data_IF_945004044740
#
_entry.id   IF_945004044740
#
_cell.length_a   1.000
_cell.length_b   1.000
_cell.length_c   1.000
_cell.angle_alpha   90.00
_cell.angle_beta   90.00
_cell.angle_gamma   90.00
#
_symmetry.space_group_name_H-M   'P 1'
#
loop_
_entity.id
_entity.type
_entity.pdbx_description
1 polymer ?
#
# COMPACT_ATOMS: atom_id res chain seq x y z
N UNK A 1 15.32 -19.05 -66.94
CA UNK A 1 16.02 -18.83 -65.77
C UNK A 1 16.40 -17.38 -65.25
N UNK A 2 15.55 -16.53 -64.26
CA UNK A 2 15.83 -15.32 -63.93
C UNK A 2 16.72 -14.81 -63.38
N UNK A 3 17.50 -15.00 -62.69
CA UNK A 3 18.55 -13.89 -62.37
C UNK A 3 17.94 -12.77 -61.01
N UNK A 4 18.36 -13.87 -60.04
CA UNK A 4 17.21 -12.76 -58.74
C UNK A 4 18.24 -11.46 -58.60
N UNK A 5 17.90 -10.78 -58.59
CA UNK A 5 18.15 -9.07 -58.35
C UNK A 5 19.39 -9.61 -57.08
N UNK A 6 20.97 -9.19 -57.00
CA UNK A 6 21.98 -9.22 -56.08
C UNK A 6 21.06 -7.98 -54.96
N UNK A 7 20.33 -7.01 -55.21
CA UNK A 7 20.23 -5.98 -54.00
C UNK A 7 18.70 -6.78 -53.16
N UNK A 8 18.15 -7.31 -53.94
CA UNK A 8 16.57 -8.39 -53.19
C UNK A 8 17.32 -9.21 -52.74
N UNK A 9 18.01 -9.75 -52.60
CA UNK A 9 18.65 -10.61 -51.94
C UNK A 9 19.50 -10.35 -50.23
N UNK A 10 20.33 -8.87 -50.56
CA UNK A 10 20.74 -8.61 -49.91
C UNK A 10 19.75 -7.51 -48.58
N UNK A 11 18.57 -7.22 -49.74
CA UNK A 11 17.32 -6.74 -48.55
C UNK A 11 16.84 -7.85 -47.83
N UNK A 12 16.97 -9.08 -48.37
CA UNK A 12 16.16 -10.59 -47.96
C UNK A 12 16.92 -10.86 -46.69
N UNK A 13 18.10 -11.04 -46.45
CA UNK A 13 19.08 -11.43 -45.61
C UNK A 13 19.71 -10.33 -44.40
N UNK A 14 19.38 -9.12 -44.87
CA UNK A 14 19.21 -7.79 -43.62
C UNK A 14 18.09 -7.88 -43.31
N UNK A 15 16.87 -8.25 -43.66
CA UNK A 15 15.71 -8.65 -42.85
C UNK A 15 15.74 -9.64 -41.65
N UNK A 16 15.87 -11.09 -42.58
CA UNK A 16 16.43 -11.95 -41.66
C UNK A 16 17.31 -12.10 -40.54
N UNK A 17 18.37 -10.79 -40.81
CA UNK A 17 19.11 -10.55 -39.58
C UNK A 17 18.63 -9.74 -38.80
N UNK A 18 17.96 -8.80 -38.76
CA UNK A 18 17.46 -7.95 -38.00
C UNK A 18 15.77 -8.63 -37.51
N UNK A 19 15.91 -9.60 -37.78
CA UNK A 19 14.79 -10.62 -37.48
C UNK A 19 14.81 -11.42 -35.97
N UNK A 20 16.31 -11.93 -36.50
CA UNK A 20 17.10 -12.81 -35.65
C UNK A 20 17.36 -11.89 -34.33
N UNK A 21 17.65 -10.96 -34.47
CA UNK A 21 18.33 -10.11 -33.53
C UNK A 21 17.05 -9.81 -32.61
N UNK A 22 16.17 -9.60 -33.16
CA UNK A 22 14.76 -9.76 -31.82
C UNK A 22 14.40 -9.86 -31.39
N UNK A 23 14.09 -11.59 -31.85
CA UNK A 23 14.36 -13.03 -31.30
C UNK A 23 15.05 -13.05 -30.15
N UNK A 24 16.15 -13.22 -30.10
CA UNK A 24 17.22 -13.24 -29.34
C UNK A 24 17.34 -12.04 -28.46
N UNK A 25 17.07 -11.57 -28.57
CA UNK A 25 16.67 -9.93 -27.28
C UNK A 25 15.28 -10.22 -26.39
N UNK A 26 14.67 -10.41 -26.95
CA UNK A 26 13.23 -10.82 -26.36
C UNK A 26 13.22 -12.19 -25.52
N UNK A 27 14.27 -12.90 -26.25
CA UNK A 27 14.42 -14.02 -25.29
C UNK A 27 15.43 -13.86 -24.17
N UNK A 28 16.26 -13.01 -24.37
CA UNK A 28 17.27 -12.73 -23.26
C UNK A 28 16.12 -12.05 -22.19
N UNK A 29 15.61 -11.48 -22.25
CA UNK A 29 14.49 -10.30 -21.89
C UNK A 29 13.91 -11.03 -20.72
N UNK A 30 13.43 -12.45 -21.50
CA UNK A 30 12.53 -13.30 -20.29
C UNK A 30 13.45 -13.82 -19.33
N UNK A 31 14.52 -14.73 -19.83
CA UNK A 31 15.69 -15.02 -18.70
C UNK A 31 15.98 -14.33 -17.91
N UNK A 32 16.01 -12.68 -18.13
CA UNK A 32 16.67 -11.87 -17.13
C UNK A 32 15.33 -11.56 -15.75
N UNK A 33 14.20 -11.98 -16.65
CA UNK A 33 12.72 -11.69 -15.76
C UNK A 33 13.25 -12.23 -15.31
N UNK A 34 13.23 -14.03 -15.36
CA UNK A 34 12.98 -14.90 -14.56
C UNK A 34 14.00 -15.38 -13.46
N UNK A 35 14.93 -14.62 -13.69
CA UNK A 35 16.40 -14.60 -12.67
C UNK A 35 15.94 -13.87 -11.55
N UNK A 36 15.28 -12.67 -12.01
CA UNK A 36 15.17 -11.24 -11.17
C UNK A 36 14.00 -11.65 -10.15
N UNK A 37 12.60 -12.27 -10.49
CA UNK A 37 11.69 -12.75 -9.64
C UNK A 37 11.30 -13.85 -9.43
N UNK A 38 12.22 -15.05 -9.80
CA UNK A 38 12.00 -16.27 -9.42
C UNK A 38 10.57 -16.32 -9.64
N UNK A 39 9.97 -16.02 -11.16
CA UNK A 39 8.63 -16.31 -11.76
C UNK A 39 8.21 -17.82 -11.76
N UNK A 40 7.08 -18.07 -11.66
CA UNK A 40 6.37 -19.71 -11.45
C UNK A 40 5.95 -19.87 -12.86
N UNK A 41 6.20 -20.96 -13.24
CA UNK A 41 6.10 -21.77 -14.79
C UNK A 41 5.12 -21.28 -15.35
N UNK A 42 3.94 -21.75 -14.61
CA UNK A 42 2.55 -21.50 -14.45
C UNK A 42 1.80 -20.78 -13.67
N UNK A 43 0.27 -20.61 -14.20
CA UNK A 43 -0.48 -19.59 -13.17
C UNK A 43 -0.81 -17.97 -13.02
N UNK A 44 -1.73 -17.47 -12.82
CA UNK A 44 -1.78 -15.98 -12.98
C UNK A 44 -1.10 -15.74 -11.32
N UNK A 45 -0.21 -14.49 -11.76
CA UNK A 45 1.02 -13.94 -10.51
C UNK A 45 0.89 -12.22 -11.26
N UNK A 46 1.09 -11.41 -9.98
CA UNK A 46 1.46 -10.13 -9.76
C UNK A 46 3.02 -10.13 -9.74
N UNK A 47 4.09 -9.62 -10.19
CA UNK A 47 5.49 -9.57 -9.88
C UNK A 47 5.98 -7.58 -9.72
N UNK A 48 7.36 -7.29 -8.96
CA UNK A 48 7.13 -5.60 -9.67
C UNK A 48 8.56 -5.94 -8.14
N UNK A 49 8.52 -4.59 -7.73
CA UNK A 49 9.29 -3.73 -7.01
C UNK A 49 8.49 -2.89 -6.42
N UNK A 50 8.97 -3.00 -5.06
CA UNK A 50 8.34 -1.65 -4.00
C UNK A 50 9.59 -0.86 -3.79
N UNK A 51 9.47 0.37 -3.96
CA UNK A 51 10.41 1.57 -3.70
C UNK A 51 9.78 2.56 -2.76
N UNK A 52 10.64 3.28 -1.85
CA UNK A 52 9.81 4.35 -1.75
C UNK A 52 9.97 5.84 -2.06
N UNK A 53 9.01 6.44 -2.06
CA UNK A 53 8.70 7.94 -3.53
C UNK A 53 10.18 8.38 -3.37
N UNK A 54 10.28 8.88 -1.99
CA UNK A 54 11.27 10.00 -1.77
C UNK A 54 12.87 9.74 -2.11
N UNK A 55 12.80 8.77 -1.33
CA UNK A 55 14.24 8.21 -1.72
C UNK A 55 14.54 7.17 -2.84
N UNK A 56 13.56 6.67 -3.83
CA UNK A 56 13.40 5.89 -4.62
C UNK A 56 14.51 4.29 -4.27
N UNK A 57 14.75 4.21 -2.71
CA UNK A 57 15.16 3.14 -2.69
C UNK A 57 14.15 1.80 -2.17
N UNK A 58 14.91 0.69 -2.52
CA UNK A 58 13.69 -0.79 -2.39
C UNK A 58 13.76 -0.69 -1.36
N UNK A 59 12.17 -1.24 -0.39
CA UNK A 59 11.63 -1.46 0.42
C UNK A 59 11.51 -2.62 0.70
N UNK A 60 12.08 -3.11 1.63
CA UNK A 60 12.49 -4.43 2.49
C UNK A 60 11.48 -4.59 2.97
N UNK A 61 10.11 -6.26 2.91
CA UNK A 61 10.02 -6.47 4.04
C UNK A 61 8.05 -5.81 4.28
N UNK A 62 7.76 -5.28 3.08
CA UNK A 62 6.50 -5.26 2.83
C UNK A 62 5.62 -6.00 2.17
N UNK A 63 4.91 -6.13 2.77
CA UNK A 63 3.85 -6.90 2.87
C UNK A 63 2.63 -6.82 1.91
N UNK A 64 2.69 -8.04 0.85
CA UNK A 64 1.78 -7.87 -0.24
C UNK A 64 0.91 -9.12 0.07
N UNK A 65 -0.59 -8.31 -0.59
CA UNK A 65 -1.43 -9.74 0.16
C UNK A 65 -2.77 -9.55 -0.97
N UNK A 66 -3.43 -10.65 -1.32
CA UNK A 66 -4.64 -10.52 -2.07
C UNK A 66 -6.06 -10.22 -0.95
N UNK A 67 -6.96 -9.04 -1.15
CA UNK A 67 -7.91 -8.70 -0.68
C UNK A 67 -8.93 -10.31 -0.27
N UNK A 68 -9.45 -9.99 0.67
CA UNK A 68 -10.12 -11.22 1.51
C UNK A 68 -9.47 -12.69 1.50
N UNK A 69 -7.83 -12.38 1.55
CA UNK A 69 -7.53 -13.88 1.72
C UNK A 69 -5.95 -13.39 2.60
N UNK A 70 -5.92 -14.33 4.06
CA UNK A 70 -5.03 -14.47 4.75
C UNK A 70 -3.57 -14.52 4.66
N UNK A 71 -3.32 -15.37 3.26
CA UNK A 71 -1.85 -15.50 2.52
C UNK A 71 -1.31 -14.32 1.93
N UNK A 72 -0.26 -14.23 1.89
CA UNK A 72 1.04 -12.66 1.27
C UNK A 72 2.25 -13.35 1.27
N UNK A 73 2.47 -12.36 0.17
CA UNK A 73 4.43 -12.55 0.29
C UNK A 73 5.15 -11.21 1.03
N UNK A 74 6.13 -11.23 1.05
CA UNK A 74 6.99 -10.29 1.60
C UNK A 74 7.91 -9.59 0.57
N UNK A 75 8.26 -8.71 0.20
CA UNK A 75 9.40 -8.16 -0.55
C UNK A 75 10.67 -8.79 -0.18
N UNK A 76 11.75 -9.00 -0.79
CA UNK A 76 13.18 -9.10 -0.90
C UNK A 76 13.65 -7.81 -0.51
N UNK A 77 15.41 -8.66 -0.10
CA UNK A 77 15.75 -7.13 -0.08
C UNK A 77 16.47 -6.32 -1.63
N UNK A 78 15.66 -6.42 -2.30
CA UNK A 78 15.64 -5.38 -3.41
C UNK A 78 14.22 -4.89 -4.17
N UNK A 79 13.66 -5.08 -2.70
CA UNK A 79 12.24 -4.89 -2.58
C UNK A 79 10.98 -5.78 -4.09
N UNK A 80 11.93 -6.59 -4.41
CA UNK A 80 11.30 -7.49 -5.55
C UNK A 80 10.20 -8.28 -4.84
N UNK A 81 8.87 -8.41 -5.11
CA UNK A 81 7.67 -9.52 -5.27
C UNK A 81 7.30 -10.16 -6.31
N UNK A 82 6.71 -11.56 -5.94
CA UNK A 82 6.07 -11.94 -6.85
C UNK A 82 4.48 -12.74 -5.98
N UNK A 83 3.17 -12.50 -6.36
CA UNK A 83 2.28 -12.92 -5.69
C UNK A 83 1.20 -13.82 -6.79
N UNK A 84 1.05 -15.02 -6.49
CA UNK A 84 0.20 -15.76 -7.44
C UNK A 84 -1.23 -15.36 -6.82
N UNK A 85 -1.84 -15.30 -8.33
CA UNK A 85 -3.13 -14.48 -8.27
C UNK A 85 -4.24 -15.48 -8.87
N UNK A 86 -5.33 -15.30 -8.11
CA UNK A 86 -6.93 -15.90 -8.98
C UNK A 86 -6.98 -16.13 -10.32
N UNK A 87 -7.53 -16.89 -11.27
CA UNK A 87 -7.50 -17.07 -12.64
C UNK A 87 -8.53 -14.91 -12.80
N UNK A 88 -9.23 -14.46 -12.15
CA UNK A 88 -9.55 -13.31 -11.94
C UNK A 88 -8.86 -12.31 -11.79
N UNK A 89 -8.08 -12.20 -11.41
CA UNK A 89 -7.50 -11.56 -10.63
C UNK A 89 -7.87 -10.88 -9.22
N UNK A 90 -7.73 -9.72 -8.88
CA UNK A 90 -8.27 -8.89 -7.52
C UNK A 90 -7.24 -7.61 -7.20
N UNK A 91 -7.84 -7.61 -6.24
CA UNK A 91 -7.47 -5.84 -5.40
C UNK A 91 -6.22 -6.71 -4.76
N UNK A 92 -4.87 -5.99 -5.18
CA UNK A 92 -3.93 -6.66 -4.08
C UNK A 92 -3.56 -4.84 -3.30
N UNK A 93 -3.12 -5.73 -2.01
CA UNK A 93 -3.05 -4.55 -0.92
C UNK A 93 -1.20 -4.69 -0.42
N UNK A 94 -1.06 -3.82 -0.63
CA UNK A 94 0.47 -3.08 0.29
C UNK A 94 0.82 -2.01 1.12
N UNK A 95 1.11 -2.91 2.26
CA UNK A 95 1.36 -2.49 3.77
C UNK A 95 2.67 -2.42 4.32
N UNK A 96 3.05 -1.34 4.83
CA UNK A 96 4.51 -1.45 5.77
C UNK A 96 3.99 -0.63 6.91
N UNK A 97 4.86 -0.42 7.91
CA UNK A 97 4.82 -0.13 8.88
C UNK A 97 5.54 1.40 8.84
N UNK A 98 4.06 2.72 9.27
CA UNK A 98 4.78 3.73 8.97
C UNK A 98 4.80 4.19 7.23
N UNK A 99 4.10 3.41 6.61
CA UNK A 99 3.28 3.99 5.27
C UNK A 99 2.17 3.70 4.53
N UNK A 100 1.89 4.57 3.92
CA UNK A 100 0.38 4.72 3.45
C UNK A 100 -0.09 3.53 3.07
N UNK A 101 -1.19 2.59 3.34
CA UNK A 101 -1.52 1.51 2.41
C UNK A 101 -1.86 1.74 1.50
N UNK A 102 -1.35 1.26 0.34
CA UNK A 102 -2.03 0.86 -1.10
C UNK A 102 -2.40 -0.40 -1.59
N UNK A 103 -3.71 -0.06 -2.63
CA UNK A 103 -4.35 -1.17 -2.81
C UNK A 103 -4.34 -0.60 -4.71
N UNK A 104 -4.09 -1.72 -5.53
CA UNK A 104 -4.19 -2.06 -6.60
C UNK A 104 -4.66 -3.04 -7.17
N UNK A 105 -6.20 -2.82 -7.97
CA UNK A 105 -6.16 -4.24 -8.78
C UNK A 105 -5.88 -4.63 -9.99
N UNK A 106 -5.45 -5.72 -10.02
CA UNK A 106 -4.52 -6.46 -11.28
C UNK A 106 -5.27 -7.68 -11.90
N UNK A 107 -5.48 -7.90 -12.58
CA UNK A 107 -5.72 -8.75 -13.75
C UNK A 107 -5.33 -10.43 -13.67
N UNK A 108 -4.28 -10.41 -14.50
CA UNK A 108 -3.34 -11.54 -14.78
C UNK A 108 -1.84 -11.11 -15.36
N UNK A 109 -1.03 -11.87 -14.91
CA UNK A 109 0.89 -11.69 -15.34
C UNK A 109 1.04 -10.43 -15.44
N UNK A 110 1.19 -9.65 -14.62
CA UNK A 110 1.59 -8.25 -15.14
C UNK A 110 2.56 -7.71 -14.16
N UNK A 111 3.52 -6.71 -14.79
CA UNK A 111 4.29 -5.68 -13.44
C UNK A 111 3.79 -4.99 -12.94
N UNK A 112 3.73 -4.82 -11.82
CA UNK A 112 3.47 -3.70 -10.73
C UNK A 112 4.44 -3.27 -10.30
N UNK A 113 4.98 -2.39 -10.45
CA UNK A 113 5.52 -1.53 -9.43
C UNK A 113 5.55 -0.18 -9.04
N UNK A 114 5.55 -0.47 -7.49
CA UNK A 114 5.05 0.28 -6.37
C UNK A 114 5.68 1.68 -5.23
N UNK A 115 5.33 2.73 -5.71
CA UNK A 115 5.83 3.89 -4.81
C UNK A 115 4.94 3.61 -3.50
N UNK A 116 5.92 3.71 -2.49
CA UNK A 116 4.85 4.06 -0.55
C UNK A 116 5.40 4.98 -0.68
N UNK A 117 4.50 6.03 0.21
CA UNK A 117 4.29 7.19 0.59
C UNK A 117 4.42 6.86 1.86
N UNK A 118 5.30 7.53 2.81
CA UNK A 118 5.27 8.20 4.45
C UNK A 118 3.72 8.34 4.87
N UNK A 119 3.42 7.66 5.80
CA UNK A 119 2.38 8.02 6.28
C UNK A 119 2.37 9.04 6.93
N UNK A 120 2.53 10.34 6.89
CA UNK A 120 1.97 11.58 7.14
C UNK A 120 1.31 11.40 8.54
N UNK A 121 1.85 10.94 9.73
CA UNK A 121 1.08 10.94 10.82
C UNK A 121 0.49 12.40 11.32
N UNK A 122 -0.61 13.25 10.60
CA UNK A 122 -1.70 14.30 11.60
C UNK A 122 -1.70 13.42 12.76
N UNK A 123 -0.29 13.62 13.50
CA UNK A 123 -0.72 13.54 15.29
C UNK A 123 -1.87 14.39 15.76
N UNK A 124 -3.17 14.09 15.26
CA UNK A 124 -4.20 13.80 16.45
C UNK A 124 -3.63 14.03 17.84
N UNK A 125 -3.07 15.07 18.20
CA UNK A 125 -3.14 14.82 19.72
C UNK A 125 -4.14 13.98 20.21
N UNK A 126 -4.12 13.07 21.06
CA UNK A 126 -4.67 11.99 21.57
C UNK A 126 -4.37 12.09 22.66
N UNK A 127 -5.17 13.52 23.31
CA UNK A 127 -5.34 14.10 24.33
C UNK A 127 -5.86 12.69 25.39
N UNK A 128 -4.74 11.75 25.61
CA UNK A 128 -5.32 10.49 26.38
C UNK A 128 -5.56 11.37 27.96
N UNK A 129 -6.69 11.77 28.19
CA UNK A 129 -7.60 11.86 29.16
C UNK A 129 -7.84 10.55 29.52
N UNK A 130 -7.10 9.77 30.65
CA UNK A 130 -7.30 8.50 30.97
C UNK A 130 -8.04 7.97 31.39
N UNK A 131 -9.40 7.78 30.28
CA UNK A 131 -10.68 7.32 30.39
C UNK A 131 -11.29 6.86 29.67
N UNK A 132 -11.38 5.55 29.59
CA UNK A 132 -11.81 4.87 28.59
C UNK A 132 -13.11 5.69 27.74
N UNK A 133 -13.25 5.93 26.08
CA UNK A 133 -14.00 6.88 25.81
C UNK A 133 -14.95 6.15 25.18
N UNK A 134 -15.79 5.95 26.27
CA UNK A 134 -17.57 5.37 26.23
C UNK A 134 -18.20 5.97 25.28
N UNK A 135 -18.59 5.40 23.85
CA UNK A 135 -19.00 5.97 22.85
C UNK A 135 -20.27 6.85 23.37
N UNK A 136 -20.83 7.57 22.82
CA UNK A 136 -22.10 8.19 23.39
C UNK A 136 -23.23 8.15 23.46
N UNK A 137 -23.15 6.85 22.34
CA UNK A 137 -24.76 6.16 21.70
C UNK A 137 -24.78 5.32 23.22
N UNK A 138 -23.47 4.56 23.93
CA UNK A 138 -24.10 3.23 24.77
C UNK A 138 -24.18 3.80 26.50
N UNK A 139 -24.31 5.34 26.54
CA UNK A 139 -24.10 5.79 27.90
C UNK A 139 -25.83 6.08 28.01
N UNK A 140 -26.85 5.29 28.91
CA UNK A 140 -28.25 5.72 29.19
C UNK A 140 -28.42 6.95 30.53
N UNK A 141 -26.82 7.78 30.78
CA UNK A 141 -27.10 8.45 31.97
C UNK A 141 -27.10 9.70 31.28
N UNK A 142 -27.72 10.79 32.89
CA UNK A 142 -27.55 11.76 32.30
C UNK A 142 -25.89 12.50 32.24
N UNK A 143 -25.52 13.13 30.91
CA UNK A 143 -24.23 13.80 31.15
C UNK A 143 -24.52 15.14 30.86
N UNK A 144 -23.58 16.30 31.99
CA UNK A 144 -23.52 17.62 31.76
C UNK A 144 -22.05 17.71 31.32
N UNK A 145 -21.91 18.08 30.32
CA UNK A 145 -20.78 18.76 30.12
C UNK A 145 -20.42 20.38 29.94
N UNK A 146 -19.36 20.42 30.99
CA UNK A 146 -19.20 21.61 31.31
C UNK A 146 -17.96 22.12 31.21
N UNK A 147 -17.77 23.15 30.17
CA UNK A 147 -16.18 23.82 29.88
C UNK A 147 -15.32 24.50 31.11
N UNK A 148 -14.32 24.03 31.13
CA UNK A 148 -13.81 25.09 31.78
C UNK A 148 -13.82 26.22 32.21
N UNK A 149 -13.71 27.04 30.96
CA UNK A 149 -14.37 28.33 31.05
C UNK A 149 -15.48 29.41 31.84
N UNK A 150 -16.31 27.60 32.03
CA UNK A 150 -17.77 28.49 32.41
C UNK A 150 -17.46 28.12 34.11
N UNK A 151 -16.59 27.17 34.29
CA UNK A 151 -16.51 27.07 35.86
C UNK A 151 -15.74 27.88 36.35
N UNK A 152 -15.12 28.69 36.11
CA UNK A 152 -13.96 29.35 36.09
C UNK A 152 -14.70 31.14 36.43
N UNK A 153 -15.73 30.99 35.53
CA UNK A 153 -16.64 32.27 35.76
C UNK A 153 -17.41 32.32 36.97
N UNK A 154 -17.74 31.18 37.28
CA UNK A 154 -18.71 31.11 38.67
C UNK A 154 -17.92 30.99 40.00
N UNK A 155 -17.19 30.14 39.95
CA UNK A 155 -16.37 30.22 40.89
C UNK A 155 -14.73 29.71 41.09
N UNK A 156 -13.67 31.11 40.83
CA UNK A 156 -12.27 30.36 40.14
C UNK A 156 -11.77 29.70 41.66
N UNK A 157 -12.29 29.80 42.79
CA UNK A 157 -11.32 29.55 43.53
C UNK A 157 -11.66 28.61 44.50
N UNK A 158 -13.02 27.57 43.99
CA UNK A 158 -13.82 26.07 44.18
C UNK A 158 -14.65 25.68 43.69
N UNK A 159 -14.05 24.39 42.78
CA UNK A 159 -14.06 23.68 41.67
C UNK A 159 -15.48 23.09 42.16
N UNK A 160 -15.54 23.07 43.72
CA UNK A 160 -16.91 22.12 43.77
C UNK A 160 -17.64 22.87 44.00
N UNK A 161 -17.94 23.87 44.93
CA UNK A 161 -18.90 24.84 44.34
C UNK A 161 -19.57 25.53 42.97
N UNK A 162 -18.40 25.37 42.18
CA UNK A 162 -18.52 25.91 40.93
C UNK A 162 -19.72 24.48 39.98
N UNK A 163 -18.80 23.41 40.26
CA UNK A 163 -19.86 22.41 39.83
C UNK A 163 -21.59 22.06 40.56
N UNK A 164 -21.06 22.35 41.93
CA UNK A 164 -22.58 22.16 42.23
C UNK A 164 -24.09 23.28 41.46
N UNK A 165 -23.50 24.31 41.13
CA UNK A 165 -24.20 25.32 40.61
C UNK A 165 -24.58 25.02 39.18
N UNK A 166 -23.86 24.14 38.96
CA UNK A 166 -24.21 23.07 37.44
C UNK A 166 -25.14 22.19 37.58
N UNK A 167 -24.77 21.48 37.98
CA UNK A 167 -25.67 20.09 38.82
C UNK A 167 -26.12 19.82 40.11
N UNK A 168 -27.03 20.72 40.72
CA UNK A 168 -27.19 20.46 41.87
C UNK A 168 -27.36 18.88 42.57
N UNK A 169 -27.58 18.02 41.79
CA UNK A 169 -27.34 16.58 42.25
C UNK A 169 -26.04 16.22 42.78
N UNK A 170 -24.80 16.83 42.38
CA UNK A 170 -23.41 16.65 43.09
C UNK A 170 -23.21 16.93 44.51
N UNK A 171 -23.55 15.90 45.41
CA UNK A 171 -23.35 15.96 46.82
C UNK A 171 -22.24 14.74 47.33
N UNK A 172 -20.99 15.89 47.69
CA UNK A 172 -19.45 15.09 48.91
C UNK A 172 -20.38 14.44 50.03
#
# INVERSE_FOLDING_TARGET
MQKLNSGALNRILLFVYILSLSTNAIAQNKKNLKETYNLPPQGNYVYGRVIEKLSNEPMVGVTIRLDGHSTGVITDINGCYVLTLPEKGGLVIYSYIGFETRKIKVTSRQKVDVQMVEATESIQEVIVTGYNSIQKESFTGNTTKIEKEDLLKVNPNNLISAIQTFDPSFRI
#
